data_IF_711173211540
#
_entry.id   IF_711173211540
#
_cell.length_a   1.000
_cell.length_b   1.000
_cell.length_c   1.000
_cell.angle_alpha   90.00
_cell.angle_beta   90.00
_cell.angle_gamma   90.00
#
_symmetry.space_group_name_H-M   'P 1'
#
loop_
_entity.id
_entity.type
_entity.pdbx_description
1 polymer ?
#
# COMPACT_ATOMS: atom_id res chain seq x y z
N UNK A 1 -2.03 -9.17 -10.57
CA UNK A 1 -2.83 -8.20 -9.47
C UNK A 1 -1.92 -7.84 -8.88
N UNK A 2 -1.53 -6.16 -8.80
CA UNK A 2 -0.74 -5.91 -7.47
C UNK A 2 -1.62 -5.00 -7.24
N UNK A 3 -1.17 -4.37 -5.46
CA UNK A 3 -2.08 -3.53 -5.00
C UNK A 3 -1.19 -1.72 -5.11
N UNK A 4 -2.24 -1.09 -5.50
CA UNK A 4 -1.03 0.07 -5.22
C UNK A 4 -1.80 0.94 -4.00
N UNK A 5 -0.86 1.96 -3.01
CA UNK A 5 -1.56 2.95 -2.27
C UNK A 5 -0.43 3.86 -2.11
N UNK A 6 -1.36 5.10 -2.49
CA UNK A 6 -0.63 6.70 -2.32
C UNK A 6 -0.86 7.00 -0.72
N UNK A 7 0.45 7.25 0.11
CA UNK A 7 -0.46 8.23 1.08
C UNK A 7 -0.27 9.90 1.03
N UNK A 8 -0.78 10.37 1.67
CA UNK A 8 -1.21 11.90 1.66
C UNK A 8 0.09 12.99 1.52
N UNK A 9 1.11 11.93 2.53
CA UNK A 9 2.66 12.60 2.50
C UNK A 9 3.49 12.82 1.15
N UNK A 10 2.30 11.12 0.31
CA UNK A 10 3.26 11.68 -1.20
C UNK A 10 4.32 10.03 -1.00
N UNK A 11 4.60 9.35 -0.02
CA UNK A 11 5.05 8.00 -0.09
C UNK A 11 4.11 7.33 -0.72
N UNK A 12 4.61 6.32 -1.39
CA UNK A 12 3.49 5.21 -2.35
C UNK A 12 4.69 4.00 -2.07
N UNK A 13 3.11 2.80 -2.39
CA UNK A 13 3.96 1.11 -1.91
C UNK A 13 3.25 0.38 -3.21
N UNK A 14 3.78 -0.40 -3.78
CA UNK A 14 3.07 -1.02 -4.65
C UNK A 14 3.94 -2.83 -4.23
N UNK A 15 2.09 -4.21 -4.36
CA UNK A 15 2.99 -5.25 -3.79
C UNK A 15 1.95 -6.47 -3.74
N UNK A 16 2.10 -7.26 -3.31
CA UNK A 16 0.96 -7.87 -3.02
C UNK A 16 0.21 -7.78 -1.86
N UNK A 17 -0.72 -8.34 -1.64
CA UNK A 17 -2.07 -7.77 -0.93
C UNK A 17 -1.48 -7.47 0.78
N UNK A 18 -0.53 -8.89 1.00
CA UNK A 18 -0.38 -8.87 2.38
C UNK A 18 1.04 -7.71 2.66
N UNK A 19 1.96 -7.53 1.68
CA UNK A 19 2.87 -6.81 1.32
C UNK A 19 2.45 -5.56 1.55
N UNK A 20 1.72 -4.65 0.68
CA UNK A 20 0.81 -3.62 0.60
C UNK A 20 0.67 -3.35 2.36
N UNK A 21 -0.47 -4.51 3.03
CA UNK A 21 -0.63 -3.96 4.32
C UNK A 21 0.17 -3.73 4.89
N UNK A 22 1.73 -4.52 4.82
CA UNK A 22 2.82 -4.64 6.12
C UNK A 22 3.15 -3.42 5.93
N UNK A 23 3.47 -2.91 4.49
CA UNK A 23 4.59 -1.61 4.24
C UNK A 23 3.36 -0.17 4.79
N UNK A 24 2.21 -0.38 4.84
CA UNK A 24 1.76 0.43 5.08
C UNK A 24 1.37 0.81 6.78
N UNK A 25 1.33 -0.40 7.23
CA UNK A 25 0.93 -0.01 8.62
C UNK A 25 2.49 0.45 9.30
N UNK A 26 3.76 -0.17 8.74
CA UNK A 26 5.13 0.60 9.23
C UNK A 26 4.95 2.00 8.91
N UNK A 27 4.55 2.15 7.79
CA UNK A 27 4.94 3.79 7.13
C UNK A 27 3.76 4.62 8.23
N UNK A 28 2.73 3.84 8.40
CA UNK A 28 1.75 4.58 9.33
C UNK A 28 1.87 4.97 10.18
N UNK A 29 2.46 3.98 11.48
CA UNK A 29 3.36 4.26 12.69
C UNK A 29 4.39 4.61 12.91
N UNK A 30 5.56 4.39 12.00
CA UNK A 30 6.74 5.41 11.83
C UNK A 30 6.59 6.74 11.56
N UNK A 31 5.96 7.18 10.68
CA UNK A 31 5.53 8.49 9.96
C UNK A 31 5.10 8.98 10.68
N UNK A 32 3.89 8.92 10.77
CA UNK A 32 2.75 9.17 11.58
C UNK A 32 1.97 9.18 12.41
N UNK A 33 2.71 8.06 13.52
CA UNK A 33 2.40 7.30 14.61
C UNK A 33 0.92 6.99 14.61
N UNK A 34 0.37 6.39 13.49
CA UNK A 34 -0.78 6.46 13.34
C UNK A 34 -0.81 4.54 12.70
N UNK A 35 -2.16 3.98 14.02
CA UNK A 35 -2.02 2.46 13.59
C UNK A 35 -3.13 2.51 12.60
N UNK A 36 -2.59 2.01 11.31
CA UNK A 36 -3.31 1.35 10.41
C UNK A 36 -3.83 0.32 10.09
N UNK A 37 -5.05 -0.15 10.45
CA UNK A 37 -5.60 -1.58 10.13
C UNK A 37 -5.55 -1.72 8.92
N UNK A 38 -5.64 -3.46 9.10
CA UNK A 38 -5.89 -3.83 7.66
C UNK A 38 -6.96 -3.88 6.90
N UNK A 39 -8.20 -3.51 7.46
CA UNK A 39 -9.35 -3.04 6.53
C UNK A 39 -9.18 -1.68 6.23
N UNK A 40 -8.84 -0.75 6.89
CA UNK A 40 -8.45 0.37 6.08
C UNK A 40 -7.89 0.73 5.30
N UNK A 41 -6.38 0.32 5.24
CA UNK A 41 -5.33 -0.35 3.79
C UNK A 41 -6.41 -1.07 2.69
N UNK A 42 -7.37 -1.66 2.77
CA UNK A 42 -8.43 -2.40 1.30
C UNK A 42 -9.27 -1.14 0.60
N UNK A 43 -9.48 0.07 1.62
CA UNK A 43 -10.62 0.65 1.27
C UNK A 43 -10.06 1.52 0.63
N UNK A 44 -8.57 2.07 0.51
CA UNK A 44 -8.02 3.17 0.07
C UNK A 44 -7.19 2.56 -1.07
N UNK A 45 -6.66 1.28 -1.23
CA UNK A 45 -5.71 0.30 -2.28
C UNK A 45 -6.34 1.15 -3.74
N UNK A 46 -5.68 0.93 -4.76
CA UNK A 46 -5.75 0.51 -6.27
C UNK A 46 -5.27 -1.17 -6.54
N UNK A 47 -6.36 -1.62 -7.34
CA UNK A 47 -5.50 -2.64 -8.03
C UNK A 47 -5.40 -2.28 -8.99
N UNK A 48 -3.71 -2.60 -9.09
CA UNK A 48 -3.00 -2.28 -10.67
C UNK A 48 -2.76 -3.64 -11.52
N UNK A 49 -2.85 -3.83 -12.60
CA UNK A 49 -2.35 -5.08 -13.66
C UNK A 49 -0.56 -4.84 -13.15
N UNK A 50 -0.23 -6.05 -13.10
CA UNK A 50 1.04 -6.75 -13.46
C UNK A 50 1.07 -6.38 -14.63
N UNK A 51 1.98 -5.24 -15.04
CA UNK A 51 2.21 -4.73 -16.17
C UNK A 51 3.60 -5.32 -16.44
N UNK A 52 4.42 -6.69 -15.69
CA UNK A 52 5.51 -7.28 -15.69
C UNK A 52 6.41 -6.63 -17.20
N UNK A 53 7.52 -6.38 -17.05
CA UNK A 53 8.24 -5.72 -18.18
C UNK A 53 7.48 -5.87 -20.13
N UNK A 54 6.98 -5.33 -20.47
CA UNK A 54 6.67 -5.53 -21.93
C UNK A 54 8.17 -5.89 -22.63
N UNK A 55 8.24 -7.06 -22.51
CA UNK A 55 9.38 -7.51 -23.75
C UNK A 55 9.62 -6.57 -25.25
#
# INVERSE_FOLDING_TARGET
MLMEVTCRCGWTTRGSRSEVVSKIQEHGRSEHQQEITPAQVRAIWRIVEDDGPKK
#
